data_IF_155824880594
#
_entry.id   IF_155824880594
#
_cell.length_a   1.000
_cell.length_b   1.000
_cell.length_c   1.000
_cell.angle_alpha   90.00
_cell.angle_beta   90.00
_cell.angle_gamma   90.00
#
_symmetry.space_group_name_H-M   'P 1'
#
loop_
_entity.id
_entity.type
_entity.pdbx_description
1 polymer ?
#
# COMPACT_ATOMS: atom_id res chain seq x y z
N UNK A 1 -10.05 20.94 -20.94
CA UNK A 1 -8.62 20.79 -20.77
C UNK A 1 -8.23 22.13 -20.55
N UNK A 2 -7.31 22.56 -19.07
CA UNK A 2 -6.88 24.18 -19.13
C UNK A 2 -5.35 23.97 -18.51
N UNK A 3 -4.28 23.58 -19.56
CA UNK A 3 -3.43 23.87 -19.28
C UNK A 3 -2.47 25.20 -18.90
N UNK A 4 -1.44 25.08 -17.95
CA UNK A 4 -1.01 26.31 -17.59
C UNK A 4 -0.14 26.69 -18.36
N UNK A 5 0.36 28.02 -18.36
CA UNK A 5 0.99 28.97 -20.05
C UNK A 5 2.46 28.97 -19.32
N UNK A 6 2.46 28.80 -18.25
CA UNK A 6 4.32 29.18 -17.65
C UNK A 6 4.69 27.87 -17.14
N UNK A 7 5.31 27.45 -17.50
CA UNK A 7 6.12 26.12 -16.91
C UNK A 7 7.34 26.24 -16.13
N UNK A 8 7.93 26.10 -15.20
CA UNK A 8 9.82 26.01 -14.74
C UNK A 8 10.49 24.94 -14.97
N UNK A 9 9.68 24.04 -15.82
CA UNK A 9 10.15 22.54 -15.46
C UNK A 9 9.34 21.72 -16.40
N UNK A 10 10.15 21.05 -17.18
CA UNK A 10 9.45 19.58 -17.75
C UNK A 10 8.05 19.09 -16.90
N UNK A 11 6.89 19.38 -17.13
CA UNK A 11 5.71 18.98 -16.67
C UNK A 11 5.46 17.02 -16.25
N UNK A 12 5.83 16.37 -17.27
CA UNK A 12 5.92 14.96 -17.44
C UNK A 12 7.26 14.39 -17.13
N UNK A 13 7.39 13.99 -16.11
CA UNK A 13 8.60 13.19 -15.41
C UNK A 13 8.28 11.59 -15.75
N UNK A 14 7.11 11.30 -16.08
CA UNK A 14 6.95 9.71 -15.68
C UNK A 14 5.71 9.13 -16.84
N UNK A 15 5.77 7.98 -17.00
CA UNK A 15 5.18 7.07 -17.71
C UNK A 15 4.13 6.81 -16.92
N UNK A 16 2.97 6.58 -17.44
CA UNK A 16 1.86 5.73 -16.05
C UNK A 16 1.03 5.13 -17.46
N UNK A 17 0.53 3.99 -16.67
CA UNK A 17 -0.73 3.17 -16.97
C UNK A 17 -1.54 3.08 -16.06
N UNK A 18 -2.71 2.88 -16.45
CA UNK A 18 -3.85 2.76 -15.34
C UNK A 18 -4.33 1.24 -15.98
N UNK A 19 -4.50 0.41 -14.98
CA UNK A 19 -4.98 -0.85 -14.79
C UNK A 19 -6.00 -1.31 -14.83
N UNK A 20 -7.08 -0.83 -15.49
CA UNK A 20 -8.66 -0.97 -15.35
C UNK A 20 -9.70 -1.38 -16.83
N UNK A 21 -10.09 -2.62 -16.31
CA UNK A 21 -10.81 -3.13 -17.66
C UNK A 21 -12.74 -2.22 -17.49
N UNK A 22 -13.17 -1.87 -18.46
CA UNK A 22 -14.56 -1.54 -17.61
C UNK A 22 -15.89 -2.84 -17.78
N UNK A 23 -15.32 -3.85 -18.74
CA UNK A 23 -15.76 -4.99 -18.19
C UNK A 23 -14.49 -6.44 -16.92
N UNK A 24 -15.71 -7.57 -17.02
CA UNK A 24 -14.52 -8.52 -16.75
C UNK A 24 -13.62 -9.03 -18.45
N UNK A 25 -13.02 -9.72 -18.08
CA UNK A 25 -12.26 -9.90 -19.32
C UNK A 25 -12.09 -11.69 -19.31
N UNK A 26 -12.24 -12.36 -19.94
CA UNK A 26 -12.19 -13.83 -19.85
C UNK A 26 -11.06 -14.23 -21.27
N UNK A 27 -10.16 -15.16 -21.07
CA UNK A 27 -9.34 -16.05 -21.97
C UNK A 27 -10.50 -16.54 -22.95
N UNK A 28 -9.21 -17.52 -23.79
CA UNK A 28 -9.63 -18.48 -24.59
C UNK A 28 -10.32 -19.86 -24.01
N UNK A 29 -9.76 -19.97 -22.43
CA UNK A 29 -10.52 -20.95 -21.65
C UNK A 29 -11.68 -20.86 -21.00
N UNK A 30 -12.07 -19.70 -20.81
CA UNK A 30 -13.34 -18.86 -20.18
C UNK A 30 -12.67 -18.57 -18.95
N UNK A 31 -11.77 -18.45 -18.22
CA UNK A 31 -11.19 -18.19 -16.88
C UNK A 31 -10.63 -16.49 -17.27
N UNK A 32 -10.88 -15.74 -15.78
CA UNK A 32 -10.36 -14.62 -16.01
C UNK A 32 -8.83 -14.23 -16.85
N UNK A 33 -8.80 -12.90 -17.37
CA UNK A 33 -7.81 -12.86 -18.41
C UNK A 33 -6.60 -12.23 -17.73
N UNK A 34 -5.41 -12.89 -17.16
CA UNK A 34 -4.64 -12.49 -16.20
C UNK A 34 -3.93 -11.18 -17.14
N UNK A 35 -3.78 -11.48 -18.02
CA UNK A 35 -2.65 -10.72 -19.15
C UNK A 35 -3.91 -9.16 -19.15
N UNK A 36 -4.98 -8.89 -19.17
CA UNK A 36 -6.02 -8.12 -19.06
C UNK A 36 -6.08 -7.07 -17.69
N UNK A 37 -4.98 -8.11 -16.69
CA UNK A 37 -5.21 -6.84 -15.54
C UNK A 37 -3.59 -6.51 -15.56
N UNK A 38 -2.79 -6.48 -16.44
CA UNK A 38 -1.37 -5.94 -16.67
C UNK A 38 -0.96 -4.63 -17.00
N UNK A 39 0.14 -4.19 -16.60
CA UNK A 39 0.47 -2.74 -16.96
C UNK A 39 1.67 -3.22 -17.60
N UNK A 40 1.22 -3.21 -19.16
CA UNK A 40 2.06 -3.00 -20.70
C UNK A 40 2.61 -1.83 -20.78
N UNK A 41 3.85 -1.97 -20.68
CA UNK A 41 4.31 -0.43 -21.67
C UNK A 41 5.67 -0.99 -22.86
N UNK A 42 5.51 -0.27 -23.67
CA UNK A 42 5.78 -0.66 -25.08
C UNK A 42 6.82 0.91 -25.59
N UNK A 43 7.78 0.54 -26.14
CA UNK A 43 8.44 1.74 -26.59
C UNK A 43 9.29 2.41 -25.59
N UNK A 44 9.70 2.29 -24.18
CA UNK A 44 10.00 3.17 -23.30
C UNK A 44 11.72 3.41 -24.09
N UNK A 45 12.26 4.53 -23.41
CA UNK A 45 13.05 4.98 -24.10
C UNK A 45 14.62 4.30 -23.34
N UNK A 46 15.47 3.25 -24.23
CA UNK A 46 16.67 2.65 -23.76
C UNK A 46 17.73 3.35 -23.13
N UNK A 47 18.30 4.32 -22.92
CA UNK A 47 19.18 5.12 -22.65
C UNK A 47 18.60 5.60 -21.34
N UNK A 48 17.66 5.64 -21.04
CA UNK A 48 16.98 6.81 -19.61
C UNK A 48 17.17 5.63 -18.61
N UNK A 49 17.04 6.14 -17.38
CA UNK A 49 17.41 5.36 -16.35
C UNK A 49 15.99 5.41 -15.81
N UNK A 50 15.01 4.45 -15.34
CA UNK A 50 13.65 4.13 -15.22
C UNK A 50 13.65 3.72 -13.76
N UNK A 51 12.53 4.61 -12.73
CA UNK A 51 12.35 3.58 -11.81
C UNK A 51 11.14 3.03 -11.88
N UNK A 52 10.72 1.48 -11.71
CA UNK A 52 9.07 0.94 -12.02
C UNK A 52 8.38 1.47 -9.91
N UNK A 53 7.54 1.73 -10.32
CA UNK A 53 6.84 2.15 -9.01
C UNK A 53 5.12 2.05 -9.30
N UNK A 54 4.67 1.12 -8.31
CA UNK A 54 3.22 1.01 -8.48
C UNK A 54 2.80 2.01 -7.34
N UNK A 55 1.35 3.15 -7.92
CA UNK A 55 0.20 3.27 -7.16
C UNK A 55 -0.70 2.86 -6.67
N UNK A 56 -0.55 2.43 -5.39
CA UNK A 56 -2.26 1.31 -5.46
C UNK A 56 -3.05 2.73 -4.63
N UNK A 57 -4.17 2.22 -4.06
CA UNK A 57 -5.21 2.63 -3.04
C UNK A 57 -4.11 2.91 -1.82
N UNK A 58 -4.76 4.26 -0.97
CA UNK A 58 -4.14 4.46 0.09
C UNK A 58 -3.77 3.39 1.82
N UNK A 59 -4.71 2.36 1.24
CA UNK A 59 -4.85 1.39 2.41
C UNK A 59 -4.54 0.24 2.19
N UNK A 60 -3.96 0.13 1.00
CA UNK A 60 -3.50 -1.43 0.41
C UNK A 60 -1.69 -0.84 0.56
N UNK A 61 -1.64 -1.92 1.27
CA UNK A 61 0.01 -2.51 1.18
C UNK A 61 0.77 -3.45 0.13
N UNK A 62 0.95 -2.55 -0.82
CA UNK A 62 1.85 -3.40 -1.83
C UNK A 62 3.02 -3.78 -1.99
N UNK A 63 3.82 -4.84 -1.89
CA UNK A 63 4.82 -5.56 -2.22
C UNK A 63 5.56 -5.93 -3.37
N UNK A 64 6.70 -5.82 -3.94
CA UNK A 64 7.02 -6.41 -5.02
C UNK A 64 7.58 -7.96 -4.61
N UNK A 65 7.12 -8.66 -5.12
CA UNK A 65 7.57 -10.23 -4.59
C UNK A 65 8.36 -11.13 -5.74
N UNK A 66 8.50 -10.67 -7.31
CA UNK A 66 8.79 -10.86 -8.38
C UNK A 66 10.24 -10.31 -8.80
N UNK A 67 10.94 -9.99 -9.26
CA UNK A 67 12.11 -9.28 -10.07
C UNK A 67 13.33 -9.80 -10.37
N UNK A 68 13.56 -10.01 -11.98
CA UNK A 68 14.82 -10.06 -12.12
C UNK A 68 16.09 -8.75 -12.18
N UNK A 69 15.49 -8.01 -12.06
CA UNK A 69 16.37 -6.54 -12.47
C UNK A 69 16.13 -5.55 -11.20
N UNK A 70 16.63 -5.22 -10.77
CA UNK A 70 16.49 -3.79 -10.19
C UNK A 70 15.53 -2.83 -10.52
N UNK A 71 14.46 -2.94 -9.40
CA UNK A 71 13.27 -1.77 -10.04
C UNK A 71 13.86 -0.15 -9.87
N UNK A 72 14.51 0.03 -8.83
CA UNK A 72 15.01 1.28 -8.95
C UNK A 72 15.87 1.98 -9.86
N UNK A 73 16.98 1.11 -10.43
CA UNK A 73 17.68 1.38 -11.61
C UNK A 73 17.54 0.35 -12.79
N UNK A 74 16.11 0.73 -13.68
CA UNK A 74 16.29 0.16 -14.88
C UNK A 74 16.49 0.70 -16.34
N UNK A 75 17.49 0.43 -16.85
CA UNK A 75 17.83 0.91 -17.85
C UNK A 75 18.22 0.16 -19.14
N UNK A 76 17.37 0.37 -20.24
CA UNK A 76 16.62 -0.98 -20.98
C UNK A 76 17.89 -1.26 -21.70
N UNK A 77 18.47 0.11 -22.23
CA UNK A 77 19.67 -1.16 -23.00
C UNK A 77 20.71 -2.18 -22.69
N UNK A 78 20.78 -2.36 -21.33
CA UNK A 78 21.53 -3.14 -20.52
C UNK A 78 20.48 -4.84 -20.17
N UNK A 79 19.07 -4.31 -20.56
CA UNK A 79 18.16 -5.76 -20.30
C UNK A 79 17.90 -6.47 -21.43
N UNK A 80 18.50 -7.74 -21.46
CA UNK A 80 18.51 -8.75 -22.84
C UNK A 80 16.71 -8.90 -23.59
N UNK A 81 15.61 -8.67 -22.79
CA UNK A 81 14.65 -8.93 -23.13
C UNK A 81 13.35 -8.11 -22.40
N UNK A 82 12.29 -8.44 -21.70
CA UNK A 82 12.07 -7.81 -21.37
C UNK A 82 11.87 -7.58 -19.81
N UNK A 83 11.57 -6.46 -19.02
CA UNK A 83 11.86 -6.37 -17.62
C UNK A 83 10.15 -6.73 -16.94
N UNK A 84 9.72 -7.87 -16.11
CA UNK A 84 8.71 -8.41 -15.41
C UNK A 84 9.05 -8.21 -14.58
N UNK A 85 8.18 -7.44 -13.58
CA UNK A 85 7.88 -7.32 -12.01
C UNK A 85 6.63 -8.00 -12.03
N UNK A 86 6.49 -8.42 -10.72
CA UNK A 86 5.50 -8.99 -10.10
C UNK A 86 4.88 -8.57 -8.41
N UNK A 87 3.71 -7.80 -8.56
CA UNK A 87 3.63 -6.82 -7.04
C UNK A 87 2.10 -8.21 -6.38
N UNK A 88 2.42 -8.09 -5.59
CA UNK A 88 1.37 -8.79 -4.37
C UNK A 88 0.62 -7.55 -3.26
N UNK A 89 -0.72 -7.61 -3.31
CA UNK A 89 -1.27 -6.63 -2.06
C UNK A 89 -1.51 -7.91 -0.98
N UNK A 90 -0.01 -7.54 -0.22
CA UNK A 90 0.00 -7.99 1.18
C UNK A 90 -0.65 -8.35 2.09
N UNK A 91 -1.30 -6.86 2.87
CA UNK A 91 -1.94 -6.39 3.67
C UNK A 91 -2.56 -5.34 2.98
N UNK A 92 -4.24 -5.07 3.57
CA UNK A 92 -4.62 -4.06 3.72
C UNK A 92 -4.23 -3.57 5.19
N UNK A 93 -4.45 -2.18 4.97
CA UNK A 93 -3.88 -1.59 6.20
C UNK A 93 -5.61 -1.01 6.92
N UNK A 94 -5.69 -1.48 8.02
CA UNK A 94 -6.51 -1.01 9.40
C UNK A 94 -5.81 0.10 10.05
N UNK A 95 -6.51 1.37 9.99
CA UNK A 95 -6.15 2.75 10.42
C UNK A 95 -7.28 3.54 10.93
N UNK A 96 -7.06 4.29 11.76
CA UNK A 96 -7.78 5.05 12.67
C UNK A 96 -7.35 6.58 13.74
N UNK A 97 -7.86 7.26 14.29
CA UNK A 97 -7.84 7.67 15.43
C UNK A 97 -7.81 7.33 17.02
N UNK A 98 -6.98 7.65 17.43
CA UNK A 98 -7.71 7.62 18.95
C UNK A 98 -7.51 8.49 20.04
N UNK A 99 -8.68 9.34 20.67
CA UNK A 99 -7.99 10.21 21.85
C UNK A 99 -8.89 9.97 22.98
N UNK A 100 -8.21 10.09 24.05
CA UNK A 100 -8.65 9.87 25.21
C UNK A 100 -10.04 10.94 25.89
N UNK A 101 -10.83 9.93 26.87
CA UNK A 101 -12.42 10.85 26.52
C UNK A 101 -12.48 11.65 27.34
N UNK A 102 -11.26 12.49 28.61
CA UNK A 102 -11.68 13.07 29.44
C UNK A 102 -10.55 14.96 28.75
N UNK A 103 -9.60 13.92 28.02
CA UNK A 103 -8.89 15.49 27.74
C UNK A 103 -9.01 15.56 26.55
N UNK A 104 -9.22 14.87 25.47
CA UNK A 104 -9.56 14.66 23.85
C UNK A 104 -8.31 14.68 23.67
N UNK A 105 -7.30 14.92 23.70
CA UNK A 105 -5.87 14.84 23.47
C UNK A 105 -5.54 13.30 22.94
N UNK A 106 -4.72 13.15 22.08
CA UNK A 106 -3.93 11.92 21.77
C UNK A 106 -3.13 11.07 22.54
N UNK A 107 -3.48 10.00 23.05
CA UNK A 107 -3.13 9.37 24.21
C UNK A 107 -1.88 8.44 23.36
N UNK A 108 -0.68 9.82 23.09
CA UNK A 108 1.00 9.41 22.62
C UNK A 108 1.38 8.25 23.48
N UNK A 109 1.67 7.19 22.66
CA UNK A 109 2.42 5.95 22.98
C UNK A 109 1.42 4.91 23.83
N UNK A 110 0.44 4.96 23.54
CA UNK A 110 -0.74 4.01 23.85
C UNK A 110 -0.82 2.78 22.82
N UNK A 111 -0.30 1.91 23.33
CA UNK A 111 0.17 0.41 22.15
C UNK A 111 -1.53 -0.53 22.29
N UNK A 112 -1.65 -0.51 20.91
CA UNK A 112 -2.69 -1.50 20.56
C UNK A 112 -2.12 -2.98 19.95
N UNK A 113 -2.64 -3.69 20.52
CA UNK A 113 -2.55 -5.17 19.34
C UNK A 113 -3.65 -5.47 18.70
N UNK A 114 -3.55 -6.53 17.49
CA UNK A 114 -4.39 -7.20 16.14
C UNK A 114 -4.23 -8.34 16.32
N UNK A 115 -5.33 -9.19 16.25
CA UNK A 115 -5.18 -10.66 16.57
C UNK A 115 -6.14 -11.29 16.24
N UNK A 116 -6.53 -12.75 16.40
CA UNK A 116 -7.51 -13.35 15.95
C UNK A 116 -7.55 -14.29 17.15
N UNK A 117 -9.07 -14.84 17.08
CA UNK A 117 -8.69 -15.52 18.54
C UNK A 117 -8.27 -16.88 18.89
N UNK A 118 -7.44 -17.32 18.27
CA UNK A 118 -6.73 -18.33 18.18
C UNK A 118 -5.69 -17.23 18.55
N UNK A 119 -4.86 -16.59 17.78
CA UNK A 119 -3.28 -15.75 17.51
C UNK A 119 -3.70 -14.40 18.08
N UNK A 120 -3.71 -13.67 19.14
CA UNK A 120 -4.37 -12.39 19.74
C UNK A 120 -4.19 -11.07 19.60
N UNK A 121 -2.28 -11.47 19.43
CA UNK A 121 -1.16 -10.88 19.30
C UNK A 121 -0.83 -10.68 18.50
N UNK A 122 -0.97 -10.78 17.18
CA UNK A 122 -0.10 -10.96 15.54
C UNK A 122 0.34 -9.63 14.96
N UNK A 123 0.20 -8.71 15.74
CA UNK A 123 0.66 -7.36 15.10
C UNK A 123 0.29 -6.44 16.27
N UNK A 124 1.22 -5.26 16.27
CA UNK A 124 1.00 -4.57 17.17
C UNK A 124 1.68 -2.88 16.51
N UNK A 125 1.20 -1.58 17.08
CA UNK A 125 1.72 -0.43 16.76
C UNK A 125 1.26 0.33 17.96
N UNK A 126 1.51 2.12 18.00
CA UNK A 126 1.98 2.65 18.79
C UNK A 126 0.81 3.86 18.10
N UNK A 127 0.24 4.83 19.03
CA UNK A 127 -0.60 6.34 18.72
C UNK A 127 0.46 7.12 18.40
N UNK A 128 0.06 7.93 17.41
CA UNK A 128 0.96 8.87 17.38
C UNK A 128 0.30 10.02 18.17
N UNK A 129 1.65 11.23 18.43
CA UNK A 129 1.12 12.14 19.11
C UNK A 129 0.15 12.82 18.17
N UNK A 130 0.37 13.19 16.87
CA UNK A 130 -0.23 13.90 15.74
C UNK A 130 -1.40 12.97 15.40
N UNK A 131 -2.75 13.63 15.75
CA UNK A 131 -4.16 13.61 15.26
C UNK A 131 -5.06 12.34 16.11
N UNK A 132 -3.71 11.27 16.72
CA UNK A 132 -4.04 10.47 17.84
C UNK A 132 -3.88 9.38 16.54
N UNK A 133 -3.38 9.20 15.48
CA UNK A 133 -3.13 7.83 14.32
C UNK A 133 -2.71 7.26 14.74
N UNK A 134 -3.01 6.07 14.39
CA UNK A 134 -2.33 4.62 14.63
C UNK A 134 -2.90 3.69 13.49
N UNK A 135 -1.86 2.90 12.81
CA UNK A 135 -2.13 1.54 11.63
C UNK A 135 -1.71 0.97 12.23
N UNK A 136 -2.53 -0.33 11.25
CA UNK A 136 -2.23 -2.43 11.81
C UNK A 136 -2.09 -2.55 10.24
N UNK A 137 -1.34 -3.46 10.25
CA UNK A 137 -1.30 -4.41 8.85
C UNK A 137 -2.73 -5.67 9.53
N UNK A 138 -3.88 -5.79 8.20
CA UNK A 138 -4.69 -6.71 8.42
C UNK A 138 -4.73 -7.40 7.26
N UNK A 139 -6.08 -8.63 6.92
CA UNK A 139 -5.80 -9.24 5.72
C UNK A 139 -7.36 -8.95 6.11
N UNK A 140 -7.87 -9.64 4.49
CA UNK A 140 -9.78 -10.00 4.93
C UNK A 140 -10.11 -10.83 6.12
N UNK A 141 -11.08 -10.49 7.07
CA UNK A 141 -11.76 -11.43 8.28
C UNK A 141 -11.60 -10.77 9.23
N UNK A 142 -12.25 -11.55 10.19
CA UNK A 142 -12.75 -11.21 11.70
C UNK A 142 -11.35 -10.63 12.47
N UNK A 143 -11.06 -9.43 12.96
CA UNK A 143 -9.58 -8.86 13.78
C UNK A 143 -10.37 -8.65 15.58
N UNK A 144 -9.79 -8.82 16.50
CA UNK A 144 -9.91 -8.35 17.49
C UNK A 144 -8.65 -7.60 17.63
N UNK A 145 -9.19 -6.09 18.01
CA UNK A 145 -8.29 -5.00 18.64
C UNK A 145 -8.45 -4.68 19.91
N UNK A 146 -7.18 -4.63 20.71
CA UNK A 146 -7.13 -5.05 22.21
C UNK A 146 -5.84 -3.71 22.46
N UNK A 147 -5.99 -3.16 23.73
CA UNK A 147 -4.78 -2.46 24.63
C UNK A 147 -3.90 -3.83 24.63
N UNK A 148 -2.84 -2.94 24.72
CA UNK A 148 -1.54 -4.49 24.57
C UNK A 148 -0.87 -4.22 26.08
N UNK A 149 -0.86 -5.61 26.76
CA UNK A 149 -0.94 -6.12 28.27
C UNK A 149 0.27 -5.38 28.54
N UNK A 150 0.59 -4.87 29.95
CA UNK A 150 1.29 -3.88 30.33
C UNK A 150 0.51 -2.06 30.87
N UNK A 151 1.36 -1.15 30.48
CA UNK A 151 1.24 0.58 30.78
C UNK A 151 0.00 0.66 29.91
N UNK A 152 -0.45 0.75 28.75
CA UNK A 152 -1.17 0.70 28.53
C UNK A 152 -2.80 0.31 28.49
N UNK A 153 -3.12 -1.32 28.90
CA UNK A 153 -3.71 -1.44 30.09
C UNK A 153 -4.12 -1.44 31.35
N UNK A 154 -2.99 -1.37 31.96
CA UNK A 154 -2.80 -0.70 33.55
C UNK A 154 -3.57 0.58 33.81
N UNK A 155 -3.80 1.34 32.63
CA UNK A 155 -3.80 3.06 32.35
C UNK A 155 -5.62 3.16 32.05
N UNK A 156 -5.64 2.48 31.03
CA UNK A 156 -6.40 3.05 29.69
C UNK A 156 -7.36 1.87 29.62
N UNK A 157 -8.81 2.03 28.92
CA UNK A 157 -9.72 0.79 29.01
C UNK A 157 -10.26 1.51 27.32
N UNK A 158 -10.97 0.11 26.73
CA UNK A 158 -11.53 1.26 25.17
C UNK A 158 -12.72 1.11 25.68
N UNK A 159 -13.09 1.95 25.37
CA UNK A 159 -15.14 2.89 25.81
C UNK A 159 -15.42 1.90 24.41
N UNK A 160 -16.64 1.53 25.06
CA UNK A 160 -17.67 1.23 24.03
C UNK A 160 -18.06 1.96 23.19
#
# INVERSE_FOLDING_TARGET
MNPKSKLSELPLKRFYRLVLQPSVMFDDSGRISDSAYEAHFTALPSKQLLTLTVVPPDAWMVQSVYAVYDLDNIKLENVAGNVIARYELEHILLEGHCFDDMTGSPPRGLQFTLGTQTNPTRYDTIVMANLGYFQLKASPGAWILRLRDGKSKDIYDIVR
#
